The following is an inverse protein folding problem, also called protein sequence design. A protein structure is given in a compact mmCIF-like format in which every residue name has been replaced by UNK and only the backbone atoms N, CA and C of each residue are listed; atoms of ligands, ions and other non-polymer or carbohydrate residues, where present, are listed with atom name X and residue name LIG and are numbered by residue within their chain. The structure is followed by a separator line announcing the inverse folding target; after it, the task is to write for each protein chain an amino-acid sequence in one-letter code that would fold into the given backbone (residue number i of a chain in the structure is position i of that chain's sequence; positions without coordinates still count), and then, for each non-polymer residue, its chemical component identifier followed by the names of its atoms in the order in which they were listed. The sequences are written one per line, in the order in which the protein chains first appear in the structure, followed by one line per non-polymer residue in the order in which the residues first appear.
data_IF_367362530474
#
_entry.id   IF_367362530474
#
_cell.length_a   1.000
_cell.length_b   1.000
_cell.length_c   1.000
_cell.angle_alpha   90.00
_cell.angle_beta   90.00
_cell.angle_gamma   90.00
#
_symmetry.space_group_name_H-M   'P 1'
#
loop_
_entity.id
_entity.type
_entity.pdbx_description
1 polymer ?
#
# COMPACT_ATOMS: atom_id res chain seq x y z
N UNK A 1 3.08 -12.37 -2.43
CA UNK A 1 3.77 -11.94 -1.14
C UNK A 1 4.05 -13.40 -0.48
N UNK A 2 3.57 -14.67 -0.70
CA UNK A 2 3.35 -16.26 0.11
C UNK A 2 5.16 -16.37 -0.55
N UNK A 3 5.53 -16.34 -1.87
CA UNK A 3 7.25 -17.06 -1.95
C UNK A 3 8.17 -16.06 -1.45
N UNK A 4 7.59 -14.80 -0.92
CA UNK A 4 8.82 -14.39 -0.17
C UNK A 4 8.67 -13.75 1.40
N UNK A 5 7.40 -14.58 1.91
CA UNK A 5 7.53 -14.65 3.47
C UNK A 5 8.53 -14.34 4.17
N UNK A 6 9.82 -15.51 4.19
CA UNK A 6 10.43 -15.86 4.33
C UNK A 6 11.79 -14.73 4.66
N UNK A 7 11.96 -13.56 3.31
CA UNK A 7 12.70 -13.15 3.08
C UNK A 7 12.06 -11.59 4.17
N UNK A 8 11.33 -11.42 3.98
CA UNK A 8 10.51 -10.30 4.29
C UNK A 8 10.81 -10.33 5.81
N UNK A 9 10.25 -11.63 6.27
CA UNK A 9 10.20 -11.81 7.79
C UNK A 9 11.79 -11.65 8.76
N UNK A 10 12.81 -11.94 7.53
CA UNK A 10 14.36 -11.45 7.69
C UNK A 10 14.68 -10.50 7.59
N UNK A 11 13.99 -9.41 7.12
CA UNK A 11 14.11 -7.61 7.48
C UNK A 11 13.98 -7.10 8.63
N UNK A 12 14.16 -6.28 8.83
CA UNK A 12 13.87 -5.24 9.78
C UNK A 12 12.24 -4.35 9.51
N UNK A 13 11.65 -5.28 9.63
CA UNK A 13 9.75 -4.55 9.21
C UNK A 13 8.88 -5.53 10.55
N UNK A 14 7.89 -4.97 10.51
CA UNK A 14 6.62 -5.84 10.98
C UNK A 14 5.73 -6.22 10.18
N UNK A 15 4.79 -6.47 9.80
CA UNK A 15 3.56 -7.31 9.22
C UNK A 15 2.35 -7.22 9.97
N UNK A 16 1.13 -6.30 9.91
CA UNK A 16 0.06 -6.62 10.52
C UNK A 16 -0.99 -7.06 9.22
N UNK A 17 -1.48 -8.24 9.27
CA UNK A 17 -2.73 -8.79 8.24
C UNK A 17 -4.17 -8.63 8.94
N UNK A 18 -4.71 -7.95 8.28
CA UNK A 18 -6.02 -7.81 8.42
C UNK A 18 -7.47 -8.28 7.62
N UNK A 19 -7.75 -9.54 7.71
CA UNK A 19 -8.90 -9.63 6.41
C UNK A 19 -9.13 -10.84 6.95
N UNK A 20 -9.89 -11.78 5.48
CA UNK A 20 -10.32 -13.02 5.26
C UNK A 20 -9.94 -13.26 3.92
N UNK A 21 -9.50 -14.83 3.96
CA UNK A 21 -9.69 -15.30 2.14
C UNK A 21 -9.61 -16.85 2.39
N UNK A 22 -8.51 -16.59 1.31
CA UNK A 22 -8.77 -18.39 1.07
C UNK A 22 -7.78 -19.00 2.22
N UNK A 23 -8.73 -20.15 2.39
CA UNK A 23 -8.05 -20.82 3.94
C UNK A 23 -6.72 -20.99 3.76
N UNK A 24 -6.12 -21.30 2.43
CA UNK A 24 -4.71 -22.02 2.53
C UNK A 24 -3.83 -20.62 2.91
N UNK A 25 -4.18 -19.81 2.34
CA UNK A 25 -3.38 -18.03 3.04
C UNK A 25 -3.71 -18.25 4.20
N UNK A 26 -4.79 -18.32 4.73
CA UNK A 26 -5.12 -17.66 6.07
C UNK A 26 -4.44 -18.52 7.14
N UNK A 27 -3.92 -19.68 6.70
CA UNK A 27 -3.18 -20.95 7.67
C UNK A 27 -1.76 -20.45 7.06
N UNK A 28 -1.23 -20.19 6.30
CA UNK A 28 0.14 -19.80 6.49
C UNK A 28 -0.06 -18.62 6.77
N UNK A 29 -0.49 -17.30 7.10
CA UNK A 29 -0.26 -16.37 7.50
C UNK A 29 -0.68 -17.18 9.24
N UNK A 30 -1.49 -17.71 9.71
CA UNK A 30 -1.42 -17.81 10.99
C UNK A 30 0.05 -18.55 11.23
N UNK A 31 0.22 -19.11 10.54
CA UNK A 31 1.64 -19.70 10.86
C UNK A 31 3.08 -19.23 10.88
N UNK A 32 2.59 -17.74 10.09
CA UNK A 32 3.90 -16.99 9.93
C UNK A 32 3.92 -15.71 11.09
N UNK A 33 2.51 -15.94 11.82
CA UNK A 33 2.50 -15.03 13.18
C UNK A 33 2.66 -16.37 14.12
N UNK A 34 2.63 -17.14 14.27
CA UNK A 34 3.07 -18.19 15.21
C UNK A 34 4.83 -17.99 15.04
N UNK A 35 5.11 -18.23 13.85
CA UNK A 35 6.59 -18.41 13.95
C UNK A 35 8.14 -17.05 13.72
N UNK A 36 7.06 -16.26 13.80
CA UNK A 36 7.59 -14.42 13.83
C UNK A 36 6.76 -14.05 14.60
N UNK A 37 6.22 -14.44 16.40
CA UNK A 37 5.89 -13.38 16.73
C UNK A 37 6.06 -12.19 17.06
N UNK A 38 7.13 -11.85 16.80
CA UNK A 38 7.72 -10.17 16.99
C UNK A 38 7.04 -9.48 15.70
N UNK A 39 7.06 -10.11 15.25
CA UNK A 39 7.62 -9.32 13.92
C UNK A 39 5.92 -9.47 12.52
N UNK A 40 4.97 -10.66 12.81
CA UNK A 40 3.93 -10.76 12.19
C UNK A 40 2.85 -10.92 13.49
N UNK A 41 1.65 -9.93 12.70
CA UNK A 41 0.90 -10.29 13.74
C UNK A 41 -0.85 -10.76 12.62
N UNK A 42 -1.35 -11.50 12.62
CA UNK A 42 -2.19 -12.23 11.63
C UNK A 42 -3.79 -12.35 11.71
N UNK A 43 -4.55 -10.79 12.06
CA UNK A 43 -5.39 -10.75 12.16
C UNK A 43 -6.75 -11.34 11.17
N UNK A 44 -7.06 -12.38 11.41
CA UNK A 44 -7.93 -13.65 10.18
C UNK A 44 -9.60 -13.20 10.57
N UNK A 45 -9.91 -11.78 10.43
CA UNK A 45 -11.59 -11.33 10.75
C UNK A 45 -11.65 -10.23 9.91
N UNK A 46 -12.55 -9.89 9.75
CA UNK A 46 -13.02 -8.47 9.57
C UNK A 46 -13.38 -7.36 10.16
N UNK A 47 -12.83 -6.17 10.16
CA UNK A 47 -13.27 -5.08 11.14
C UNK A 47 -13.04 -3.85 10.24
N UNK A 48 -14.35 -3.51 10.45
CA UNK A 48 -13.67 -2.07 9.72
C UNK A 48 -13.08 -1.20 10.85
N UNK A 49 -13.59 -1.00 12.11
CA UNK A 49 -12.98 -0.30 12.68
C UNK A 49 -11.29 -0.68 13.27
N UNK A 50 -11.12 -2.02 13.42
CA UNK A 50 -9.93 -2.09 13.36
C UNK A 50 -8.86 -1.70 11.85
N UNK A 51 -9.63 -1.42 10.53
CA UNK A 51 -8.90 -1.32 9.47
C UNK A 51 -8.58 0.24 9.47
N UNK A 52 -8.94 0.88 10.13
CA UNK A 52 -8.98 2.29 10.04
C UNK A 52 -7.54 2.67 11.30
N UNK A 53 -7.58 2.01 12.09
CA UNK A 53 -6.26 1.66 13.26
C UNK A 53 -4.97 1.15 12.70
N UNK A 54 -5.47 0.13 12.06
CA UNK A 54 -3.77 -0.60 11.41
C UNK A 54 -3.53 0.77 9.93
N UNK A 55 -4.32 1.56 9.66
CA UNK A 55 -3.82 2.48 8.49
C UNK A 55 -3.23 3.34 9.29
N UNK A 56 -3.75 4.26 10.40
CA UNK A 56 -3.35 5.30 11.26
C UNK A 56 -2.01 5.13 11.98
N UNK A 57 -1.45 3.49 11.78
CA UNK A 57 -0.29 2.81 12.64
C UNK A 57 0.76 2.40 11.98
N UNK A 58 0.67 2.13 10.75
CA UNK A 58 1.24 1.82 9.69
C UNK A 58 1.92 2.56 9.30
N UNK A 59 3.33 2.49 8.95
CA UNK A 59 4.69 3.25 8.05
C UNK A 59 3.82 3.29 6.60
N UNK A 60 4.13 1.81 5.98
CA UNK A 60 3.81 1.76 4.80
C UNK A 60 2.00 0.57 4.45
N UNK A 61 1.57 0.70 3.96
CA UNK A 61 0.43 -0.22 3.05
C UNK A 61 0.70 -1.11 1.79
N UNK A 62 0.67 -2.62 1.82
CA UNK A 62 0.64 -3.14 1.27
C UNK A 62 -0.21 -3.83 0.35
N UNK A 63 -0.61 -3.38 -1.00
CA UNK A 63 -1.49 -3.92 -2.13
C UNK A 63 -1.06 -4.44 -3.58
N UNK A 64 -0.48 -5.55 -3.39
CA UNK A 64 -0.31 -6.17 -4.25
C UNK A 64 -0.80 -7.51 -5.24
N UNK A 65 -2.28 -6.47 -5.64
CA UNK A 65 -3.49 -6.83 -6.63
C UNK A 65 -3.13 -7.34 -7.63
N UNK A 66 -3.33 -8.67 -8.42
CA UNK A 66 -3.56 -9.25 -9.04
C UNK A 66 -4.45 -8.40 -10.18
N UNK A 67 -5.51 -8.26 -9.62
CA UNK A 67 -6.64 -7.00 -10.84
C UNK A 67 -7.16 -6.01 -9.25
N UNK A 68 -7.38 -5.07 -9.45
CA UNK A 68 -7.94 -3.78 -9.29
C UNK A 68 -8.61 -2.99 -9.92
N UNK A 69 -9.95 -2.91 -9.94
CA UNK A 69 -10.53 -2.22 -11.12
C UNK A 69 -10.44 -0.40 -10.51
N UNK A 70 -10.55 -0.35 -9.52
CA UNK A 70 -10.78 1.15 -8.83
C UNK A 70 -9.47 1.48 -7.24
N UNK A 71 -9.75 0.39 -5.76
CA UNK A 71 -9.21 0.26 -5.00
C UNK A 71 -9.75 1.54 -4.02
N UNK A 72 -10.28 1.18 -2.95
CA UNK A 72 -10.35 1.71 -2.00
C UNK A 72 -9.57 2.31 -0.80
N UNK A 73 -8.74 1.04 -0.40
CA UNK A 73 -7.76 0.92 0.61
C UNK A 73 -6.45 1.61 0.72
N UNK A 74 -5.83 2.12 -1.12
CA UNK A 74 -4.54 2.65 -1.02
C UNK A 74 -5.26 4.19 -0.95
N UNK A 75 -6.54 4.97 -1.59
CA UNK A 75 -6.85 5.97 -0.82
C UNK A 75 -6.89 6.06 0.33
N UNK A 76 -7.79 5.38 0.98
CA UNK A 76 -7.18 5.52 3.01
C UNK A 76 -6.06 5.62 3.13
N UNK A 77 -5.40 4.48 2.98
CA UNK A 77 -3.70 4.96 3.52
C UNK A 77 -3.41 6.36 2.93
N UNK A 78 -3.25 6.71 2.06
CA UNK A 78 -3.02 8.13 1.50
C UNK A 78 -3.44 8.84 2.49
N UNK A 79 -4.90 8.82 2.70
CA UNK A 79 -5.23 9.97 3.60
C UNK A 79 -4.93 9.70 4.88
N UNK A 80 -4.64 8.73 5.37
CA UNK A 80 -3.83 8.36 6.94
C UNK A 80 -2.50 8.58 6.77
N UNK A 81 -1.76 8.99 5.61
CA UNK A 81 -0.46 9.25 5.50
C UNK A 81 0.45 7.82 5.82
N UNK A 82 -0.40 7.09 5.45
CA UNK A 82 0.32 5.82 5.43
C UNK A 82 1.12 4.78 4.09
N UNK A 83 2.30 5.08 3.30
CA UNK A 83 2.78 5.22 2.05
C UNK A 83 2.46 4.16 1.34
N UNK A 84 1.22 4.00 0.48
CA UNK A 84 1.18 2.67 -0.56
C UNK A 84 2.35 1.80 -1.07
N UNK A 85 2.51 0.69 -1.18
CA UNK A 85 3.18 0.13 -1.71
C UNK A 85 2.16 -1.07 -3.16
N UNK A 86 2.58 -0.97 -4.35
CA UNK A 86 1.20 -1.15 -4.89
C UNK A 86 1.99 -2.10 -6.14
N UNK A 87 0.89 -2.81 -6.71
CA UNK A 87 1.30 -3.40 -7.71
C UNK A 87 0.90 -2.67 -8.87
N UNK A 88 1.14 -2.02 -10.14
CA UNK A 88 0.50 -0.95 -11.24
C UNK A 88 -0.89 -2.34 -11.73
N UNK A 89 -1.48 -1.88 -11.31
CA UNK A 89 -2.96 -2.43 -12.01
C UNK A 89 -4.64 -1.64 -11.91
N UNK A 90 -5.02 -1.50 -13.06
CA UNK A 90 -6.44 -0.75 -12.60
C UNK A 90 -5.85 0.90 -11.93
N UNK A 91 -7.00 0.92 -10.61
CA UNK A 91 -7.21 2.38 -10.02
C UNK A 91 -5.93 2.42 -9.26
N UNK A 92 -4.77 1.34 -8.98
CA UNK A 92 -3.81 1.58 -8.06
C UNK A 92 -2.80 2.21 -9.15
N UNK A 93 -2.71 2.06 -10.31
CA UNK A 93 -1.62 2.75 -11.33
C UNK A 93 -2.21 4.02 -11.74
N UNK A 94 -3.25 4.37 -11.65
CA UNK A 94 -4.07 5.91 -11.62
C UNK A 94 -4.15 6.46 -10.32
N UNK A 95 -3.76 5.92 -9.14
CA UNK A 95 -3.87 6.99 -8.10
C UNK A 95 -2.84 7.22 -7.09
N UNK A 96 -1.61 6.16 -7.40
CA UNK A 96 -0.32 6.00 -6.38
C UNK A 96 0.68 6.21 -7.67
N UNK A 97 1.39 7.27 -7.58
CA UNK A 97 2.23 7.88 -8.05
C UNK A 97 3.57 7.37 -8.02
N UNK A 98 4.24 6.17 -8.51
CA UNK A 98 5.94 6.02 -7.99
C UNK A 98 6.93 7.29 -7.14
N UNK A 99 7.57 6.92 -6.77
CA UNK A 99 8.82 7.92 -5.75
C UNK A 99 9.49 7.67 -7.17
N UNK A 100 9.73 9.35 -7.16
CA UNK A 100 11.00 9.19 -8.16
C UNK A 100 12.00 10.17 -7.22
N UNK A 101 12.94 9.93 -6.58
CA UNK A 101 13.98 10.20 -6.29
C UNK A 101 15.26 11.45 -6.99
N UNK A 102 15.02 11.91 -8.38
CA UNK A 102 15.67 12.79 -8.80
C UNK A 102 14.33 14.04 -9.04
N UNK A 103 13.18 13.94 -8.94
CA UNK A 103 12.36 15.05 -9.33
C UNK A 103 11.61 15.58 -8.03
N UNK A 104 11.59 14.85 -6.55
CA UNK A 104 11.10 14.67 -5.56
C UNK A 104 9.47 14.38 -5.07
N UNK A 105 9.23 13.50 -6.53
CA UNK A 105 7.73 13.66 -6.63
C UNK A 105 6.93 12.39 -6.66
N UNK A 106 6.00 11.70 -6.61
CA UNK A 106 5.41 10.53 -5.98
C UNK A 106 4.65 10.67 -4.71
N UNK A 107 3.88 9.54 -4.51
CA UNK A 107 2.81 9.41 -3.29
C UNK A 107 3.07 7.89 -2.93
N UNK A 108 3.97 7.28 -3.49
CA UNK A 108 3.80 5.78 -2.78
C UNK A 108 5.15 5.35 -3.62
N UNK A 109 5.16 3.55 -3.89
CA UNK A 109 5.98 3.08 -4.47
C UNK A 109 5.16 1.69 -5.45
N UNK A 110 5.82 1.56 -6.36
CA UNK A 110 4.74 0.51 -7.38
C UNK A 110 6.08 -0.56 -7.70
N UNK A 111 5.26 -1.62 -8.52
CA UNK A 111 6.29 -2.48 -9.29
C UNK A 111 5.07 -2.80 -10.13
N UNK A 112 5.23 -3.31 -11.65
CA UNK A 112 4.79 -3.32 -12.83
C UNK A 112 4.55 -5.00 -12.42
N UNK A 113 5.05 -6.42 -12.64
CA UNK A 113 4.68 -7.16 -12.73
C UNK A 113 4.45 -8.17 -11.51
N UNK A 114 3.33 -9.01 -12.11
CA UNK A 114 2.75 -9.87 -10.81
C UNK A 114 3.94 -11.28 -10.54
N UNK A 115 4.61 -10.47 -10.03
CA UNK A 115 6.12 -11.40 -9.36
C UNK A 115 6.61 -10.92 -8.15
N UNK A 116 6.61 -12.19 -7.14
CA UNK A 116 6.99 -11.77 -6.07
C UNK A 116 8.28 -11.42 -5.86
N UNK A 117 9.44 -10.94 -6.60
CA UNK A 117 10.76 -10.44 -6.44
C UNK A 117 10.56 -8.59 -6.37
N UNK A 118 9.86 -8.80 -7.88
CA UNK A 118 9.38 -7.22 -8.12
C UNK A 118 9.05 -6.69 -6.91
N UNK A 119 8.02 -7.01 -6.17
CA UNK A 119 7.39 -6.86 -4.99
C UNK A 119 8.47 -6.44 -3.75
N UNK A 120 9.32 -7.63 -3.77
CA UNK A 120 10.12 -7.93 -2.55
C UNK A 120 11.36 -6.45 -2.98
N UNK A 121 11.47 -6.04 -4.24
CA UNK A 121 12.79 -5.13 -4.52
C UNK A 121 11.55 -3.86 -4.06
N UNK A 122 10.71 -3.75 -4.22
CA UNK A 122 9.24 -2.32 -4.16
C UNK A 122 9.36 -2.13 -2.45
N UNK A 123 9.34 -3.04 -1.94
CA UNK A 123 9.49 -3.28 -0.33
C UNK A 123 10.91 -2.71 -0.04
N UNK A 124 11.77 -3.64 -0.11
CA UNK A 124 13.30 -3.01 0.35
C UNK A 124 13.53 -1.73 -0.31
N UNK A 125 13.17 -1.11 -1.54
CA UNK A 125 13.43 0.66 -1.93
C UNK A 125 12.60 1.43 -1.11
N UNK A 126 11.14 1.01 -0.56
CA UNK A 126 10.76 2.07 0.26
C UNK A 126 11.56 1.88 1.81
N UNK A 127 11.30 1.10 2.10
CA UNK A 127 12.49 0.79 3.04
C UNK A 127 13.81 1.33 3.67
N UNK A 128 14.31 1.47 2.62
CA UNK A 128 15.42 2.14 2.03
C UNK A 128 15.27 4.16 2.09
N UNK A 129 14.07 4.61 1.62
CA UNK A 129 13.70 5.68 1.45
C UNK A 129 13.02 5.83 2.63
N UNK A 130 12.70 5.05 3.68
CA UNK A 130 12.32 5.06 5.08
C UNK A 130 13.65 5.32 5.77
N UNK A 131 14.46 4.48 6.18
CA UNK A 131 15.60 4.68 6.51
C UNK A 131 16.39 5.75 6.89
N UNK A 132 17.04 6.11 5.41
CA UNK A 132 17.87 6.60 4.85
C UNK A 132 17.25 8.06 4.08
N UNK A 133 16.61 8.40 4.23
CA UNK A 133 15.82 9.64 3.51
C UNK A 133 14.35 9.96 4.28
N UNK A 134 14.86 10.48 5.19
CA UNK A 134 13.54 11.25 6.54
C UNK A 134 12.27 11.92 5.42
N UNK A 135 13.17 13.05 5.19
CA UNK A 135 12.22 14.22 4.72
C UNK A 135 11.88 13.80 3.28
N UNK A 136 12.25 12.96 2.12
CA UNK A 136 11.44 12.21 1.06
C UNK A 136 10.62 11.85 1.40
N UNK A 137 10.36 10.90 2.67
CA UNK A 137 9.60 9.82 3.24
C UNK A 137 8.11 10.51 3.76
N UNK A 138 8.58 11.75 4.41
CA UNK A 138 7.61 12.55 5.05
C UNK A 138 6.71 13.76 3.64
N UNK A 139 8.11 13.88 2.82
CA UNK A 139 7.00 14.38 1.74
C UNK A 139 6.27 13.48 0.67
N UNK A 140 6.51 11.96 0.56
CA UNK A 140 5.69 11.20 -0.20
C UNK A 140 4.45 11.23 1.23
N UNK A 141 4.71 11.18 1.88
CA UNK A 141 2.96 10.87 3.36
C UNK A 141 2.29 12.42 2.98
N UNK A 142 3.32 13.57 2.58
CA UNK A 142 2.22 14.76 2.70
C UNK A 142 1.60 14.97 1.11
N UNK A 143 2.53 14.44 0.16
CA UNK A 143 1.74 14.52 -1.03
C UNK A 143 0.46 13.47 -1.15
N UNK A 144 0.63 12.83 -0.75
CA UNK A 144 -0.13 11.34 -0.71
C UNK A 144 -1.42 11.82 0.26
N UNK A 145 -1.49 12.42 1.40
CA UNK A 145 -2.51 13.27 2.14
C UNK A 145 -3.30 14.53 1.88
N UNK A 146 -2.43 15.21 1.16
CA UNK A 146 -2.75 16.21 0.12
C UNK A 146 -3.78 16.21 -1.29
N UNK A 147 -4.03 14.83 -1.62
CA UNK A 147 -4.30 14.07 -2.91
C UNK A 147 -6.26 14.84 -2.68
N UNK A 148 -6.60 15.14 -3.96
CA UNK A 148 -8.16 15.39 -3.73
C UNK A 148 -8.59 13.97 -4.41
N UNK A 149 -9.19 13.29 -4.13
CA UNK A 149 -10.43 12.13 -4.89
C UNK A 149 -11.77 12.40 -4.22
N UNK A 150 -11.94 13.64 -3.90
CA UNK A 150 -13.69 13.76 -3.40
C UNK A 150 -14.69 13.67 -4.73
N UNK A 151 -15.93 13.49 -4.60
CA UNK A 151 -16.94 13.35 -5.31
C UNK A 151 -17.13 14.96 -6.36
N UNK A 152 -16.60 16.33 -5.30
CA UNK A 152 -16.44 17.11 -5.89
C UNK A 152 -15.66 17.32 -7.22
N UNK A 153 -14.39 17.25 -6.87
CA UNK A 153 -13.61 16.61 -8.38
C UNK A 153 -13.91 16.07 -9.12
N UNK A 154 -14.66 14.80 -8.72
CA UNK A 154 -15.29 14.02 -10.06
C UNK A 154 -16.07 14.81 -10.96
N UNK A 155 -17.16 15.22 -9.88
CA UNK A 155 -18.25 15.84 -10.68
C UNK A 155 -17.80 17.28 -11.31
N UNK A 156 -16.49 18.07 -10.95
CA UNK A 156 -16.31 19.13 -11.99
C UNK A 156 -15.58 18.41 -13.42
N UNK A 157 -14.99 17.22 -13.46
CA UNK A 157 -14.40 16.61 -14.26
C UNK A 157 -15.92 16.05 -15.47
N UNK A 158 -16.92 15.53 -14.47
CA UNK A 158 -18.24 15.00 -15.60
C UNK A 158 -18.85 16.65 -16.78
N UNK A 159 -18.38 17.85 -15.31
CA UNK A 159 -19.05 19.21 -15.94
C UNK A 159 -18.85 19.33 -16.97
N UNK A 160 -16.84 19.61 -17.12
CA UNK A 160 -16.05 19.79 -18.51
C UNK A 160 -16.46 19.16 -19.05
N UNK A 161 -16.83 18.00 -19.54
CA UNK A 161 -16.80 17.12 -20.52
C UNK A 161 -18.38 16.95 -21.00
N UNK A 162 -19.16 17.72 -20.64
CA UNK A 162 -20.54 17.93 -20.67
C UNK A 162 -20.49 19.56 -21.65
N UNK A 163 -19.45 20.07 -21.20
CA UNK A 163 -19.49 21.53 -22.02
C UNK A 163 -18.73 21.49 -22.94
N UNK A 164 -18.21 20.54 -22.90
CA UNK A 164 -17.48 20.23 -24.15
C UNK A 164 -18.31 19.44 -25.50
N UNK A 165 -19.04 19.10 -25.17
CA UNK A 165 -20.08 18.34 -26.50
C UNK A 165 -20.99 19.75 -26.85
#
# INVERSE_FOLDING_TARGET
VAYVMDQLCAEDVQFVILGTGEERYENMFRHYDWKYNDRVSANIYYSEDMSHKVYASCDAFLMPSLFEPCGLSQLMSLRYGTVPIVRETGGLKDTVEPYNEYEGKGTGFSFANYDAYELLNAINYAKEVYYNNKEAWYGIQERGMRQDYSWYNSANIYKDLYNSL
#
